data_IF_637424287380
#
_entry.id   IF_637424287380
#
_cell.length_a   1.000
_cell.length_b   1.000
_cell.length_c   1.000
_cell.angle_alpha   90.00
_cell.angle_beta   90.00
_cell.angle_gamma   90.00
#
_symmetry.space_group_name_H-M   'P 1'
#
loop_
_entity.id
_entity.type
_entity.pdbx_description
1 polymer ?
#
# COMPACT_ATOMS: atom_id res chain seq x y z
N UNK A 1 -12.96 -1.69 -28.91
CA UNK A 1 -13.24 -0.22 -30.14
C UNK A 1 -11.64 -0.22 -30.14
N UNK A 2 -10.88 -0.29 -30.83
CA UNK A 2 -9.05 -0.30 -30.99
C UNK A 2 -9.19 1.49 -30.56
N UNK A 3 -8.54 1.72 -29.68
CA UNK A 3 -8.00 3.28 -29.57
C UNK A 3 -7.20 3.68 -30.28
N UNK A 4 -7.01 4.81 -30.62
CA UNK A 4 -5.80 5.38 -31.58
C UNK A 4 -4.29 5.49 -31.04
N UNK A 5 -3.59 5.31 -31.32
CA UNK A 5 -1.94 5.56 -30.70
C UNK A 5 -1.91 7.19 -30.02
N UNK A 6 -3.24 8.36 -30.77
CA UNK A 6 -2.60 9.86 -30.42
C UNK A 6 -4.15 9.38 -28.70
N UNK A 7 -4.71 8.56 -29.30
CA UNK A 7 -5.79 8.75 -27.82
C UNK A 7 -4.96 7.78 -26.53
N UNK A 8 -4.34 6.62 -26.65
CA UNK A 8 -3.65 6.27 -25.41
C UNK A 8 -2.25 6.83 -25.21
N UNK A 9 -1.89 7.87 -26.03
CA UNK A 9 -0.60 8.81 -25.61
C UNK A 9 -1.16 9.91 -24.81
N UNK A 10 -2.54 10.31 -25.18
CA UNK A 10 -3.17 11.56 -24.34
C UNK A 10 -3.52 10.92 -22.75
N UNK A 11 -3.94 9.86 -23.11
CA UNK A 11 -4.60 8.76 -21.84
C UNK A 11 -3.53 8.79 -20.73
N UNK A 12 -2.69 8.40 -21.25
CA UNK A 12 -0.85 8.12 -20.52
C UNK A 12 -0.60 9.58 -19.87
N UNK A 13 -0.88 10.19 -20.27
CA UNK A 13 -0.50 11.80 -19.93
C UNK A 13 -1.50 12.38 -18.87
N UNK A 14 -2.69 11.58 -19.13
CA UNK A 14 -3.97 12.54 -18.31
C UNK A 14 -3.53 11.62 -16.82
N UNK A 15 -3.17 10.19 -16.83
CA UNK A 15 -2.93 9.54 -15.74
C UNK A 15 -1.94 9.79 -14.98
N UNK A 16 -0.71 10.19 -15.71
CA UNK A 16 0.44 10.34 -14.66
C UNK A 16 -0.09 12.03 -14.25
N UNK A 17 -0.14 12.80 -14.83
CA UNK A 17 -1.15 13.94 -14.34
C UNK A 17 -1.49 14.05 -13.34
N UNK A 18 -2.94 13.33 -13.17
CA UNK A 18 -3.50 12.74 -11.69
C UNK A 18 -2.65 12.20 -10.59
N UNK A 19 -2.17 11.66 -10.98
CA UNK A 19 -1.26 10.27 -10.09
C UNK A 19 -0.33 11.69 -9.54
N UNK A 20 0.78 12.54 -10.22
CA UNK A 20 1.70 13.22 -9.85
C UNK A 20 0.95 14.69 -8.98
N UNK A 21 -0.44 15.03 -9.03
CA UNK A 21 -1.16 15.76 -8.44
C UNK A 21 -1.67 14.85 -6.67
N UNK A 22 -1.95 13.71 -7.02
CA UNK A 22 -1.76 13.03 -6.02
C UNK A 22 -1.03 12.19 -4.84
N UNK A 23 0.07 12.58 -5.14
CA UNK A 23 1.23 11.49 -4.79
C UNK A 23 2.94 12.84 -4.78
N UNK A 24 2.24 14.04 -5.07
CA UNK A 24 3.26 14.95 -5.19
C UNK A 24 4.96 14.60 -5.34
N UNK A 25 5.03 13.47 -6.57
CA UNK A 25 6.20 13.33 -7.08
C UNK A 25 6.40 13.55 -8.25
N UNK A 26 7.14 14.49 -9.08
CA UNK A 26 7.55 14.96 -10.31
C UNK A 26 7.26 13.84 -11.63
N UNK A 27 8.15 12.73 -11.46
CA UNK A 27 8.61 11.23 -12.36
C UNK A 27 7.28 10.48 -11.78
N UNK A 28 6.48 9.78 -12.45
CA UNK A 28 5.70 8.50 -12.79
C UNK A 28 5.97 8.00 -13.71
N UNK A 29 6.19 6.61 -13.37
CA UNK A 29 5.98 5.61 -14.91
C UNK A 29 5.06 4.49 -14.25
N UNK A 30 4.15 4.30 -15.49
CA UNK A 30 3.42 3.27 -14.86
C UNK A 30 3.77 1.52 -15.55
N UNK A 31 3.36 1.12 -14.94
CA UNK A 31 3.89 -0.06 -14.65
C UNK A 31 2.70 -1.43 -15.07
N UNK A 32 3.11 -2.48 -15.52
CA UNK A 32 1.86 -3.69 -15.86
C UNK A 32 1.15 -4.14 -14.57
N UNK A 33 2.06 -4.28 -13.37
CA UNK A 33 1.15 -5.13 -12.02
C UNK A 33 2.24 -3.87 -11.04
N UNK A 34 1.47 -3.89 -9.71
CA UNK A 34 2.41 -3.71 -8.53
C UNK A 34 3.35 -4.39 -8.24
N UNK A 35 3.64 -5.92 -8.38
CA UNK A 35 5.09 -6.75 -8.55
C UNK A 35 6.16 -5.78 -9.52
N UNK A 36 5.53 -5.53 -10.32
CA UNK A 36 6.93 -4.70 -11.50
C UNK A 36 7.38 -3.43 -11.24
N UNK A 37 6.48 -2.82 -10.18
CA UNK A 37 6.99 -1.84 -9.82
C UNK A 37 7.73 -1.31 -8.21
N UNK A 38 7.21 -2.66 -7.81
CA UNK A 38 7.95 -3.17 -6.29
C UNK A 38 9.44 -3.56 -7.11
N UNK A 39 9.50 -4.76 -8.48
CA UNK A 39 10.84 -5.21 -8.90
C UNK A 39 11.66 -3.84 -9.35
N UNK A 40 10.82 -2.94 -10.13
CA UNK A 40 11.74 -1.76 -10.42
C UNK A 40 12.33 -1.00 -9.65
N UNK A 41 11.44 -0.86 -8.25
CA UNK A 41 11.70 -0.28 -7.29
C UNK A 41 13.39 -1.02 -6.42
N UNK A 42 13.22 -2.24 -6.12
CA UNK A 42 14.66 -2.80 -5.82
C UNK A 42 15.51 -2.88 -6.72
N UNK A 43 15.28 -2.94 -8.06
CA UNK A 43 16.93 -2.95 -8.74
C UNK A 43 17.36 -1.77 -8.70
N UNK A 44 17.31 -0.61 -8.17
CA UNK A 44 17.58 0.94 -7.63
C UNK A 44 18.61 0.63 -6.76
N UNK A 45 18.29 0.09 -5.91
CA UNK A 45 19.22 -0.41 -4.32
C UNK A 45 20.47 -1.40 -4.72
N UNK A 46 21.30 -0.85 -3.80
CA UNK A 46 22.62 -1.65 -3.54
C UNK A 46 22.33 -3.05 -3.04
N UNK A 47 22.69 -4.07 -3.87
CA UNK A 47 22.42 -5.40 -3.72
C UNK A 47 23.59 -6.06 -2.31
N UNK A 48 24.20 -5.20 -1.76
CA UNK A 48 25.33 -5.50 -0.97
C UNK A 48 24.87 -4.50 0.59
N UNK A 49 23.50 -4.44 0.45
CA UNK A 49 22.87 -3.27 1.64
C UNK A 49 21.27 -3.93 2.24
N UNK A 50 21.06 -3.93 3.32
CA UNK A 50 19.89 -4.75 3.78
C UNK A 50 18.29 -3.97 3.36
N UNK A 51 17.71 -4.55 2.67
CA UNK A 51 16.17 -4.06 2.81
C UNK A 51 15.22 -4.32 4.19
N UNK A 52 14.82 -3.06 4.49
CA UNK A 52 14.17 -3.21 5.69
C UNK A 52 12.74 -3.71 5.41
N UNK A 53 12.03 -4.44 5.78
CA UNK A 53 10.46 -4.71 5.75
C UNK A 53 10.15 -4.74 6.84
N UNK A 54 8.43 -4.20 6.92
CA UNK A 54 7.95 -4.84 8.08
C UNK A 54 7.32 -5.91 8.65
N UNK A 55 7.53 -6.35 9.65
CA UNK A 55 7.17 -7.98 10.08
C UNK A 55 6.12 -8.22 9.75
N UNK A 56 4.85 -7.46 10.35
CA UNK A 56 3.32 -7.88 9.63
C UNK A 56 2.97 -6.35 9.17
N UNK A 57 1.84 -6.62 8.67
CA UNK A 57 1.09 -5.61 7.88
C UNK A 57 2.00 -4.92 6.51
N UNK A 58 3.00 -5.75 6.00
CA UNK A 58 3.34 -5.85 4.65
C UNK A 58 2.60 -6.33 3.73
N UNK A 59 3.28 -6.72 2.25
CA UNK A 59 2.77 -7.83 1.19
C UNK A 59 3.41 -8.81 1.25
N UNK A 60 2.66 -10.14 0.56
CA UNK A 60 3.89 -11.04 0.37
C UNK A 60 5.18 -10.61 -0.64
N UNK A 61 4.64 -9.96 -1.85
CA UNK A 61 6.26 -9.54 -2.64
C UNK A 61 7.45 -9.07 -1.81
N UNK A 62 7.21 -8.32 -0.97
CA UNK A 62 8.14 -7.80 0.05
C UNK A 62 9.31 -8.95 0.34
N UNK A 63 8.83 -9.93 0.64
CA UNK A 63 9.90 -11.44 0.57
C UNK A 63 9.84 -12.02 -0.26
N UNK A 64 9.03 -12.31 -1.30
CA UNK A 64 9.25 -13.04 -2.34
C UNK A 64 10.14 -12.73 -3.44
N UNK A 65 10.34 -11.10 -3.47
CA UNK A 65 10.90 -10.26 -4.54
C UNK A 65 12.33 -10.40 -4.23
N UNK A 66 12.28 -9.70 -3.10
CA UNK A 66 13.99 -9.71 -2.61
C UNK A 66 14.90 -11.15 -2.20
N UNK A 67 14.15 -12.62 -2.44
CA UNK A 67 14.73 -13.20 -2.23
C UNK A 67 15.19 -13.67 -3.77
N UNK A 68 14.10 -13.29 -4.99
CA UNK A 68 14.61 -13.75 -6.30
C UNK A 68 15.66 -12.77 -6.43
N UNK A 69 16.08 -11.61 -5.94
CA UNK A 69 17.28 -11.36 -6.72
C UNK A 69 18.12 -11.62 -5.72
N UNK A 70 18.33 -12.03 -4.37
CA UNK A 70 19.13 -12.50 -3.70
C UNK A 70 19.54 -10.78 -2.61
N UNK A 71 19.13 -9.85 -2.52
CA UNK A 71 18.65 -9.27 -1.89
C UNK A 71 18.58 -9.49 -0.07
N UNK A 72 19.35 -9.30 0.78
CA UNK A 72 19.54 -9.39 2.08
C UNK A 72 18.26 -8.60 3.23
N UNK A 73 16.97 -9.24 3.63
CA UNK A 73 16.16 -8.33 4.32
C UNK A 73 16.38 -8.77 5.36
N UNK A 74 15.52 -7.81 6.29
CA UNK A 74 15.72 -7.99 7.66
C UNK A 74 14.33 -7.24 8.14
N UNK A 75 13.63 -7.72 8.95
CA UNK A 75 12.45 -7.42 9.68
C UNK A 75 12.51 -6.76 10.16
N UNK A 76 11.34 -5.20 10.52
CA UNK A 76 11.15 -4.38 11.53
C UNK A 76 10.08 -4.95 12.52
N UNK A 77 10.35 -4.79 13.44
CA UNK A 77 9.47 -5.20 14.77
C UNK A 77 8.00 -3.82 14.67
N UNK A 78 6.90 -4.24 14.77
CA UNK A 78 5.68 -3.46 14.82
C UNK A 78 4.74 -4.03 15.84
N UNK A 79 3.84 -3.02 16.15
CA UNK A 79 2.62 -2.90 17.21
C UNK A 79 1.22 -2.71 15.85
N UNK A 80 0.93 -4.27 15.94
CA UNK A 80 -0.34 -4.44 15.51
C UNK A 80 -0.04 -3.66 14.13
N UNK A 81 0.92 -4.19 12.84
CA UNK A 81 1.01 -3.58 11.64
C UNK A 81 1.96 -2.20 11.28
N UNK A 82 1.61 -1.42 12.52
CA UNK A 82 2.55 -0.32 12.59
C UNK A 82 3.52 -0.33 13.22
N UNK A 83 4.82 0.42 12.44
CA UNK A 83 6.12 -0.14 12.55
C UNK A 83 6.81 0.49 13.89
N UNK A 84 7.33 -0.27 14.61
CA UNK A 84 8.08 0.33 15.97
C UNK A 84 9.03 1.14 15.38
N UNK A 85 8.80 2.57 15.60
CA UNK A 85 10.40 3.60 15.70
C UNK A 85 11.83 2.98 16.25
N UNK A 86 11.66 2.39 17.35
CA UNK A 86 12.63 1.94 18.31
C UNK A 86 13.49 1.47 17.38
N UNK A 87 12.86 -0.23 17.33
CA UNK A 87 13.41 -1.25 16.20
C UNK A 87 14.00 -1.04 15.09
N UNK A 88 13.41 0.05 14.42
CA UNK A 88 14.03 0.59 13.74
C UNK A 88 14.69 1.57 13.40
N UNK A 89 15.04 2.29 14.39
CA UNK A 89 16.03 3.08 15.07
C UNK A 89 17.35 2.32 15.15
N UNK A 90 17.27 0.96 16.04
CA UNK A 90 18.31 0.02 16.29
C UNK A 90 18.86 -0.39 15.63
N UNK A 91 17.95 -1.02 14.08
CA UNK A 91 18.24 -1.92 12.45
C UNK A 91 18.60 -0.75 11.84
N UNK A 92 18.98 0.45 12.01
CA UNK A 92 19.38 1.20 11.06
C UNK A 92 20.65 1.70 12.14
N UNK A 93 20.85 1.91 13.23
CA UNK A 93 22.23 2.07 13.96
C UNK A 93 23.28 0.82 13.41
N UNK A 94 22.88 -0.12 13.44
CA UNK A 94 23.39 -1.64 13.55
C UNK A 94 23.89 -1.96 12.50
N UNK A 95 22.90 -1.82 10.97
CA UNK A 95 23.33 -2.32 9.91
C UNK A 95 23.57 -1.48 8.59
N UNK A 96 24.16 -2.06 7.91
CA UNK A 96 24.18 -0.79 6.24
C UNK A 96 22.49 -1.21 5.66
N UNK A 97 21.68 -0.46 6.05
CA UNK A 97 20.63 -0.56 5.01
C UNK A 97 20.60 0.24 3.92
N UNK A 98 20.44 -0.30 2.77
CA UNK A 98 19.66 0.64 1.56
C UNK A 98 18.29 1.21 1.54
N UNK A 99 17.06 0.47 2.21
CA UNK A 99 15.94 0.83 2.32
C UNK A 99 14.59 0.34 2.98
N UNK A 100 13.64 1.06 3.65
CA UNK A 100 12.75 0.65 4.13
C UNK A 100 12.00 0.40 3.23
N UNK A 101 11.18 -0.65 2.81
CA UNK A 101 9.58 -0.75 2.16
C UNK A 101 8.74 -1.40 2.90
N UNK A 102 6.92 -0.22 2.94
CA UNK A 102 6.70 -0.45 3.41
C UNK A 102 5.17 -0.22 3.27
N UNK A 103 3.75 -0.60 3.58
CA UNK A 103 2.79 -0.17 2.92
C UNK A 103 1.95 0.98 4.02
N UNK A 104 1.49 2.04 3.10
CA UNK A 104 0.98 2.80 3.92
C UNK A 104 -0.63 2.57 3.48
N UNK A 105 -1.29 2.47 4.37
CA UNK A 105 -1.42 2.31 6.34
C UNK A 105 -1.44 0.82 5.91
N UNK A 106 -0.76 0.12 6.74
CA UNK A 106 -0.14 -0.67 7.02
C UNK A 106 -1.15 -2.08 7.40
N UNK A 107 -0.69 -3.20 6.31
CA UNK A 107 -2.28 -3.44 6.08
C UNK A 107 -3.58 -3.33 5.84
N UNK A 108 -3.65 -2.18 4.90
CA UNK A 108 -4.69 -1.91 4.93
C UNK A 108 -5.64 -0.83 6.51
N UNK A 109 -5.21 -1.17 7.06
CA UNK A 109 -5.76 -0.58 8.32
C UNK A 109 -4.98 0.64 9.42
N UNK A 110 -3.43 0.28 9.38
CA UNK A 110 -2.81 1.01 10.56
C UNK A 110 -2.06 2.14 9.68
N UNK A 111 -2.46 3.26 10.45
CA UNK A 111 -1.35 4.71 9.79
C UNK A 111 -0.24 4.70 10.41
N UNK A 112 0.84 4.35 8.93
CA UNK A 112 2.23 4.74 9.71
C UNK A 112 2.36 6.46 9.88
N UNK A 113 3.86 6.25 10.82
CA UNK A 113 4.16 7.66 11.31
C UNK A 113 5.34 7.60 10.15
N UNK A 114 4.46 8.28 9.38
CA UNK A 114 5.44 8.51 7.63
C UNK A 114 6.58 9.44 8.09
N UNK A 115 6.54 11.21 8.28
CA UNK A 115 7.15 11.59 8.79
C UNK A 115 8.41 11.46 9.41
N UNK A 116 8.28 10.75 10.82
CA UNK A 116 9.09 9.76 12.20
C UNK A 116 9.79 8.77 11.21
N UNK A 117 8.98 8.35 10.64
CA UNK A 117 9.95 7.22 9.79
C UNK A 117 10.78 7.78 8.96
N UNK A 118 10.50 8.64 7.56
CA UNK A 118 11.08 9.15 7.00
C UNK A 118 12.11 10.23 7.12
N UNK A 119 12.32 11.24 8.81
CA UNK A 119 13.15 11.47 9.54
C UNK A 119 14.07 10.72 9.85
N UNK A 120 13.89 9.58 10.76
CA UNK A 120 14.73 8.44 10.82
C UNK A 120 15.54 7.93 9.28
N UNK A 121 15.09 7.62 8.75
CA UNK A 121 15.90 6.60 7.46
C UNK A 121 16.34 7.79 6.47
N UNK A 122 16.06 9.00 7.19
CA UNK A 122 17.36 10.18 5.96
C UNK A 122 18.79 10.35 6.98
N UNK A 123 18.51 10.11 8.23
CA UNK A 123 19.53 10.35 8.98
C UNK A 123 20.33 9.17 8.90
N UNK A 124 20.25 7.98 8.46
CA UNK A 124 20.88 6.78 8.25
C UNK A 124 21.34 6.65 6.88
N UNK A 125 21.09 7.53 5.60
CA UNK A 125 21.31 7.52 4.16
C UNK A 125 20.41 5.79 4.36
N UNK A 126 19.23 5.81 4.71
CA UNK A 126 18.46 4.69 4.07
C UNK A 126 17.09 5.38 3.33
N UNK A 127 16.67 4.81 2.47
CA UNK A 127 15.29 5.19 1.04
C UNK A 127 14.54 4.59 1.81
N UNK A 128 12.96 5.78 1.54
CA UNK A 128 11.92 5.22 1.48
C UNK A 128 11.40 4.73 0.68
N UNK A 129 10.78 3.39 0.67
CA UNK A 129 9.60 2.91 -0.49
C UNK A 129 8.25 2.88 0.53
N UNK A 130 7.26 3.65 -0.02
CA UNK A 130 5.84 3.69 0.32
C UNK A 130 5.00 2.69 -0.87
N UNK A 131 4.48 1.66 -0.69
CA UNK A 131 3.57 1.23 -1.35
C UNK A 131 1.93 1.79 -0.70
N UNK A 132 1.36 2.57 -1.64
CA UNK A 132 0.44 3.24 -1.78
C UNK A 132 -0.72 2.63 -1.91
N UNK A 133 -0.81 1.61 -2.35
CA UNK A 133 -1.96 0.87 -3.13
C UNK A 133 -3.29 1.02 -2.21
N UNK A 134 -3.15 1.30 -0.93
CA UNK A 134 -4.06 1.48 0.15
C UNK A 134 -4.40 2.78 0.42
N UNK A 135 -3.22 3.68 -0.12
CA UNK A 135 -3.49 5.08 0.30
C UNK A 135 -3.42 6.34 -0.89
N UNK A 136 -3.27 5.73 -1.98
CA UNK A 136 -3.62 7.06 -3.33
C UNK A 136 -4.89 7.44 -2.97
N UNK A 137 -5.46 9.02 -3.24
CA UNK A 137 -6.05 9.64 -3.09
C UNK A 137 -6.69 10.09 -1.53
N UNK A 138 -5.58 9.75 -0.27
CA UNK A 138 -5.52 9.79 0.69
C UNK A 138 -4.70 10.67 0.91
N UNK A 139 -4.88 11.25 2.48
CA UNK A 139 -3.30 12.19 3.44
C UNK A 139 -1.97 11.41 3.38
N UNK A 140 -2.30 9.81 3.39
CA UNK A 140 -1.75 8.62 3.46
C UNK A 140 -0.98 8.53 2.37
N UNK A 141 -0.55 8.99 1.10
CA UNK A 141 -0.20 9.51 0.05
C UNK A 141 0.23 10.74 -0.15
N UNK A 142 1.54 10.93 0.21
CA UNK A 142 1.90 12.05 0.98
C UNK A 142 3.83 11.77 0.45
N UNK A 143 3.73 12.67 -0.89
CA UNK A 143 5.63 12.42 -1.25
C UNK A 143 6.65 13.22 -0.62
N UNK A 144 6.06 13.86 0.27
CA UNK A 144 7.30 14.73 0.72
C UNK A 144 7.67 13.73 1.78
N UNK A 145 7.37 12.56 2.15
CA UNK A 145 7.40 11.38 3.24
C UNK A 145 7.96 10.48 2.81
N UNK A 146 8.20 10.29 1.12
CA UNK A 146 9.07 8.67 0.34
C UNK A 146 10.00 9.51 -0.54
N UNK A 147 10.97 8.34 -0.98
CA UNK A 147 11.86 8.49 -1.72
C UNK A 147 11.39 8.14 -3.38
N UNK A 148 10.47 6.99 -3.11
CA UNK A 148 9.98 6.03 -3.84
C UNK A 148 8.43 5.96 -3.55
N UNK A 149 7.63 5.86 -4.75
CA UNK A 149 6.64 5.02 -4.30
C UNK A 149 5.98 4.02 -5.44
N UNK A 150 5.67 2.57 -4.94
CA UNK A 150 4.88 1.83 -5.49
C UNK A 150 3.33 1.90 -5.53
N UNK A 151 2.66 1.35 -6.18
CA UNK A 151 1.66 0.87 -6.24
C UNK A 151 0.67 0.38 -7.20
N UNK A 152 -0.21 -0.72 -6.60
CA UNK A 152 -0.64 -2.02 -7.81
C UNK A 152 -2.10 -0.81 -7.99
N UNK A 153 -2.79 -1.22 -9.18
CA UNK A 153 -4.09 -1.04 -9.58
C UNK A 153 -5.15 -2.57 -9.91
N UNK A 154 -4.52 -3.08 -9.17
CA UNK A 154 -5.16 -4.50 -9.43
C UNK A 154 -6.77 -5.07 -8.52
N UNK A 155 -6.97 -5.95 -8.65
CA UNK A 155 -8.43 -6.60 -7.71
C UNK A 155 -7.63 -5.96 -6.52
N UNK A 156 -9.23 -5.30 -5.79
CA UNK A 156 -9.76 -4.39 -4.53
C UNK A 156 -8.71 -4.06 -4.53
N UNK A 157 -8.09 -3.28 -4.89
CA UNK A 157 -6.72 -1.91 -4.88
C UNK A 157 -7.95 -0.74 -4.26
N UNK A 158 -7.85 0.54 -4.20
CA UNK A 158 -8.61 1.71 -4.24
C UNK A 158 -8.70 2.52 -6.11
N UNK A 159 -7.37 2.33 -6.36
CA UNK A 159 -7.87 2.58 -7.86
C UNK A 159 -7.83 0.92 -8.85
N UNK A 160 -8.78 0.30 -8.92
CA UNK A 160 -9.40 -0.91 -9.05
C UNK A 160 -9.68 -1.00 -10.89
N UNK A 161 -7.77 -1.20 -11.46
CA UNK A 161 -8.28 -1.61 -12.84
C UNK A 161 -8.40 -2.88 -13.24
N UNK A 162 -8.26 -3.77 -12.30
CA UNK A 162 -7.91 -5.22 -12.56
C UNK A 162 -6.49 -5.46 -12.97
N UNK A 163 -5.42 -4.62 -13.78
CA UNK A 163 -3.74 -4.23 -13.47
C UNK A 163 -3.49 -3.13 -13.71
N UNK A 164 -2.06 -3.37 -14.00
CA UNK A 164 -1.34 -2.21 -13.79
C UNK A 164 -0.88 -1.84 -12.30
N UNK A 165 0.04 -0.87 -12.12
CA UNK A 165 0.06 -0.28 -11.14
C UNK A 165 1.11 1.25 -11.59
N UNK A 166 2.05 1.70 -10.59
CA UNK A 166 3.02 2.33 -10.95
C UNK A 166 4.28 2.74 -10.19
N UNK A 167 5.21 3.12 -10.41
CA UNK A 167 6.08 3.66 -9.67
C UNK A 167 6.37 5.29 -9.62
N UNK A 168 6.90 5.98 -8.80
CA UNK A 168 6.88 7.23 -8.92
C UNK A 168 8.34 7.60 -7.98
N UNK A 169 8.93 8.57 -7.98
CA UNK A 169 10.07 9.09 -7.87
C UNK A 169 10.45 10.76 -7.43
N UNK A 170 11.16 11.02 -6.15
CA UNK A 170 11.37 12.41 -6.36
C UNK A 170 12.66 12.78 -7.45
N UNK A 171 13.63 11.76 -8.00
CA UNK A 171 15.20 12.21 -8.55
C UNK A 171 15.00 11.43 -9.96
N UNK A 172 15.44 12.70 -10.95
CA UNK A 172 15.50 11.82 -12.42
C UNK A 172 16.50 11.25 -12.44
N UNK A 173 17.51 10.82 -11.87
CA UNK A 173 18.60 9.77 -11.87
C UNK A 173 17.73 8.59 -11.86
N UNK A 174 16.74 8.39 -10.64
CA UNK A 174 16.19 7.61 -10.08
C UNK A 174 15.12 6.72 -11.59
N UNK A 175 14.88 7.76 -12.04
CA UNK A 175 13.86 7.24 -13.36
C UNK A 175 14.52 6.93 -14.37
N UNK A 176 15.64 8.01 -15.07
CA UNK A 176 16.22 7.25 -16.11
C UNK A 176 16.87 6.03 -15.85
N UNK A 177 17.33 5.65 -14.69
CA UNK A 177 17.50 4.05 -14.24
C UNK A 177 16.53 2.95 -14.28
N UNK A 178 15.24 3.53 -14.65
CA UNK A 178 14.10 1.85 -14.39
C UNK A 178 14.13 1.43 -16.04
N UNK A 179 14.68 0.48 -16.11
CA UNK A 179 14.51 -0.41 -17.53
C UNK A 179 13.04 -0.72 -16.90
N UNK A 180 12.12 -0.29 -17.53
CA UNK A 180 10.32 -0.57 -17.87
C UNK A 180 10.06 -0.46 -19.15
N UNK A 181 10.04 -1.85 -19.39
CA UNK A 181 9.96 -2.21 -21.33
C UNK A 181 8.81 -2.97 -21.36
N UNK A 182 7.49 -2.51 -20.85
CA UNK A 182 6.18 -2.83 -21.18
C UNK A 182 5.02 -1.39 -21.85
N UNK A 183 4.72 -1.94 -22.67
CA UNK A 183 3.59 -0.82 -23.50
C UNK A 183 2.07 -1.16 -22.48
N UNK A 184 1.73 -0.73 -21.56
CA UNK A 184 0.37 -0.58 -21.34
C UNK A 184 -0.82 -0.73 -22.24
N UNK A 185 -1.50 -2.06 -22.13
CA UNK A 185 -2.47 -2.12 -23.36
C UNK A 185 -2.92 -0.85 -22.93
N UNK A 186 -4.03 0.17 -24.45
CA UNK A 186 -4.69 1.10 -24.06
C UNK A 186 -6.10 1.08 -23.66
N UNK A 187 -6.75 -0.43 -23.41
CA UNK A 187 -7.67 -0.93 -23.22
C UNK A 187 -7.96 -0.64 -21.17
N UNK A 188 -6.48 -0.92 -20.63
CA UNK A 188 -6.32 -0.85 -19.03
C UNK A 188 -6.02 0.97 -19.08
N UNK A 189 -5.18 1.67 -19.83
CA UNK A 189 -5.02 2.90 -20.00
C UNK A 189 -6.92 3.23 -19.56
N UNK A 190 -7.22 2.98 -20.31
CA UNK A 190 -8.84 3.41 -20.50
C UNK A 190 -9.66 2.93 -18.99
N UNK A 191 -9.35 2.17 -18.30
CA UNK A 191 -10.03 1.27 -17.27
C UNK A 191 -8.98 2.39 -16.12
N UNK A 192 -7.80 2.67 -15.92
CA UNK A 192 -6.68 3.29 -15.03
C UNK A 192 -7.48 4.66 -15.20
N UNK A 193 -7.86 5.04 -16.34
CA UNK A 193 -7.99 6.50 -16.07
C UNK A 193 -9.69 6.82 -15.53
N UNK A 194 -10.86 5.56 -15.92
CA UNK A 194 -12.06 5.87 -15.35
C UNK A 194 -12.00 5.64 -13.59
N UNK A 195 -11.04 4.45 -13.33
CA UNK A 195 -11.08 4.23 -12.23
C UNK A 195 -10.33 5.71 -11.01
N UNK A 196 -9.10 5.74 -11.41
CA UNK A 196 -8.98 7.99 -11.02
C UNK A 196 -9.87 8.83 -11.01
N UNK A 197 -11.06 8.58 -12.06
CA UNK A 197 -11.78 9.68 -12.02
C UNK A 197 -13.09 9.36 -10.86
N UNK A 198 -13.08 8.32 -10.12
CA UNK A 198 -13.87 7.74 -9.76
C UNK A 198 -13.55 7.71 -8.25
N UNK A 199 -12.26 7.81 -8.29
CA UNK A 199 -11.61 7.48 -7.24
C UNK A 199 -11.66 8.01 -5.47
N UNK A 200 -11.84 9.71 -5.62
CA UNK A 200 -12.61 10.37 -4.74
C UNK A 200 -14.03 10.03 -3.81
N UNK A 201 -14.93 9.60 -4.98
CA UNK A 201 -16.06 9.15 -4.45
C UNK A 201 -16.50 7.32 -4.31
N UNK A 202 -14.98 6.74 -4.47
CA UNK A 202 -15.08 5.44 -4.42
C UNK A 202 -14.72 5.55 -2.63
N UNK A 203 -13.35 6.39 -2.27
CA UNK A 203 -12.86 6.59 -1.38
C UNK A 203 -13.75 7.45 0.04
N UNK A 204 -14.60 7.65 -0.41
CA UNK A 204 -15.88 8.60 0.50
C UNK A 204 -16.95 7.60 0.90
N UNK A 205 -17.64 6.94 0.17
CA UNK A 205 -17.70 5.80 0.64
C UNK A 205 -17.43 4.75 1.15
N UNK A 206 -16.05 4.31 0.90
CA UNK A 206 -15.66 3.35 1.68
C UNK A 206 -15.30 3.90 3.28
N UNK A 207 -15.01 5.27 3.39
CA UNK A 207 -15.34 5.95 4.64
C UNK A 207 -16.48 6.46 5.70
N UNK A 208 -17.25 6.24 4.70
CA UNK A 208 -18.76 6.41 5.59
C UNK A 208 -19.08 5.08 5.97
N UNK A 209 -18.84 3.35 5.00
CA UNK A 209 -18.95 2.09 5.67
C UNK A 209 -18.09 2.07 6.81
N UNK A 210 -17.00 2.69 6.54
CA UNK A 210 -15.87 2.25 7.95
C UNK A 210 -16.85 2.72 9.27
N UNK A 211 -17.29 4.17 8.90
CA UNK A 211 -17.64 4.90 10.23
C UNK A 211 -18.95 3.92 11.28
N UNK A 212 -19.80 3.30 9.66
CA UNK A 212 -20.88 2.66 10.66
C UNK A 212 -20.31 1.67 11.14
N UNK A 213 -19.78 0.64 11.07
CA UNK A 213 -19.06 -0.41 10.95
C UNK A 213 -18.29 -0.09 12.61
N UNK A 214 -17.82 0.78 12.58
CA UNK A 214 -16.75 1.34 13.43
C UNK A 214 -18.01 1.58 14.69
N UNK A 215 -19.03 2.17 14.36
CA UNK A 215 -19.89 2.47 15.27
C UNK A 215 -20.51 1.22 16.32
N UNK A 216 -20.98 0.64 14.85
CA UNK A 216 -22.05 -0.85 15.52
C UNK A 216 -21.10 -1.73 16.12
N UNK A 217 -20.15 -1.84 15.56
CA UNK A 217 -18.46 -2.80 16.65
C UNK A 217 -17.85 -2.55 17.86
N UNK A 218 -18.49 -1.06 18.17
CA UNK A 218 -17.73 -0.06 19.05
C UNK A 218 -17.49 -1.06 20.43
N UNK A 219 -18.04 -2.36 20.94
CA UNK A 219 -18.09 -2.73 21.91
C UNK A 219 -16.60 -3.61 22.01
N UNK A 220 -16.04 -4.06 20.67
CA UNK A 220 -14.83 -5.09 20.78
C UNK A 220 -13.57 -4.09 20.89
N UNK A 221 -13.03 -4.77 20.50
CA UNK A 221 -11.19 -4.40 20.35
C UNK A 221 -11.03 -4.36 18.70
N UNK A 222 -11.17 -3.10 18.49
CA UNK A 222 -10.68 -2.37 17.37
C UNK A 222 -9.37 -2.13 17.36
N UNK A 223 -8.40 -2.69 16.42
CA UNK A 223 -6.78 -2.10 16.58
C UNK A 223 -6.92 -1.01 15.18
N UNK A 224 -6.49 -0.29 16.32
CA UNK A 224 -6.03 1.38 15.43
C UNK A 224 -7.46 1.86 14.76
N UNK A 225 -8.10 1.91 15.74
CA UNK A 225 -9.71 2.01 15.68
C UNK A 225 -9.63 4.02 14.76
N UNK A 226 -9.15 4.56 14.98
CA UNK A 226 -9.10 6.12 15.34
C UNK A 226 -7.93 6.30 13.35
N UNK A 227 -7.26 5.28 13.42
CA UNK A 227 -6.02 5.56 11.75
C UNK A 227 -7.13 5.53 10.64
N UNK A 228 -6.82 6.19 9.43
CA UNK A 228 -6.99 5.88 8.43
C UNK A 228 -7.01 4.72 7.74
N UNK A 229 -8.07 4.11 6.91
CA UNK A 229 -7.76 2.70 6.66
C UNK A 229 -8.88 2.25 5.56
N UNK A 230 -8.91 1.20 5.30
CA UNK A 230 -9.69 0.67 4.45
C UNK A 230 -10.46 -1.05 4.29
N UNK A 231 -9.62 -1.41 5.77
CA UNK A 231 -9.78 -2.74 6.53
C UNK A 231 -9.81 -2.19 7.73
N UNK A 232 -10.76 -3.08 8.41
CA UNK A 232 -10.90 -2.69 9.74
C UNK A 232 -10.76 -4.34 10.70
N UNK A 233 -10.08 -3.90 11.65
CA UNK A 233 -9.57 -5.33 12.32
C UNK A 233 -9.53 -5.13 13.76
N UNK A 234 -10.24 -6.36 14.09
CA UNK A 234 -11.10 -6.34 15.27
C UNK A 234 -10.20 -7.84 16.16
N UNK A 235 -9.95 -7.08 17.16
CA UNK A 235 -8.74 -8.65 18.04
C UNK A 235 -10.45 -9.27 18.68
N UNK A 236 -10.31 -10.66 19.02
CA UNK A 236 -10.81 -11.63 19.44
C UNK A 236 -9.84 -12.50 21.09
N UNK A 237 -10.97 -12.06 22.05
CA UNK A 237 -10.24 -13.31 23.25
C UNK A 237 -10.82 -14.56 23.18
N UNK A 238 -12.23 -15.12 22.72
CA UNK A 238 -13.33 -16.00 23.04
C UNK A 238 -13.43 -16.26 21.09
N UNK A 239 -13.75 -17.78 21.52
CA UNK A 239 -14.86 -18.15 20.39
C UNK A 239 -16.45 -17.37 20.23
N UNK A 240 -16.94 -17.17 21.43
CA UNK A 240 -18.05 -16.52 21.23
C UNK A 240 -18.18 -15.35 20.79
N UNK A 241 -16.98 -14.48 21.47
CA UNK A 241 -16.42 -12.93 20.65
C UNK A 241 -16.35 -12.87 18.74
N UNK A 242 -15.66 -14.10 18.43
CA UNK A 242 -15.16 -14.29 16.83
C UNK A 242 -16.75 -14.58 16.22
N UNK A 243 -17.48 -15.63 17.49
CA UNK A 243 -18.36 -15.41 16.09
C UNK A 243 -19.83 -14.67 16.48
N UNK A 244 -19.93 -13.89 17.07
CA UNK A 244 -20.55 -12.66 17.42
C UNK A 244 -19.92 -11.18 15.97
N UNK A 245 -18.71 -11.09 16.02
CA UNK A 245 -18.28 -10.68 14.47
C UNK A 245 -18.46 -10.95 13.72
N UNK A 246 -18.42 -12.65 13.24
CA UNK A 246 -18.28 -12.82 12.01
C UNK A 246 -20.32 -13.04 11.76
N UNK A 247 -20.73 -13.00 12.53
CA UNK A 247 -22.36 -13.24 12.10
C UNK A 247 -22.53 -11.76 12.00
N UNK A 248 -22.12 -10.31 12.68
CA UNK A 248 -22.30 -9.07 12.17
C UNK A 248 -22.15 -8.70 10.63
N UNK A 249 -20.53 -9.99 10.01
CA UNK A 249 -19.75 -9.46 8.89
C UNK A 249 -21.33 -10.26 7.58
N UNK A 250 -21.36 -11.37 8.17
CA UNK A 250 -22.36 -12.38 7.41
C UNK A 250 -24.07 -11.54 7.07
N UNK A 251 -24.23 -10.90 8.72
CA UNK A 251 -25.75 -10.06 8.40
C UNK A 251 -25.80 -8.62 7.65
N UNK A 252 -24.85 -8.15 7.79
CA UNK A 252 -24.21 -7.04 6.68
C UNK A 252 -23.64 -7.49 5.22
N UNK A 253 -23.06 -8.32 4.94
CA UNK A 253 -22.45 -8.95 3.73
C UNK A 253 -21.54 -8.48 3.23
N UNK A 254 -20.83 -8.68 4.28
CA UNK A 254 -18.82 -8.35 4.29
C UNK A 254 -18.18 -9.25 4.40
N UNK A 255 -16.98 -8.98 3.67
CA UNK A 255 -16.20 -9.88 3.33
C UNK A 255 -14.98 -9.66 4.50
N UNK A 256 -15.03 -11.11 5.09
CA UNK A 256 -13.90 -11.07 6.06
C UNK A 256 -13.03 -11.97 5.98
N UNK A 257 -11.33 -11.83 6.26
CA UNK A 257 -10.53 -13.20 6.91
C UNK A 257 -10.41 -12.80 8.50
N UNK A 258 -9.92 -14.44 8.23
CA UNK A 258 -9.26 -14.60 9.96
C UNK A 258 -7.88 -14.58 10.19
N UNK A 259 -7.37 -14.35 10.97
CA UNK A 259 -6.04 -14.05 11.27
C UNK A 259 -5.58 -14.99 12.16
N UNK A 260 -4.27 -15.60 12.48
CA UNK A 260 -2.59 -14.20 11.79
C UNK A 260 -2.66 -14.37 10.50
N UNK A 261 -2.63 -13.16 10.14
CA UNK A 261 -2.11 -13.23 8.75
C UNK A 261 -0.28 -12.04 8.36
N UNK A 262 0.52 -12.23 8.02
CA UNK A 262 1.19 -11.58 7.47
C UNK A 262 0.97 -9.98 7.20
N UNK A 263 0.08 -9.90 6.07
CA UNK A 263 -0.58 -8.44 5.55
C UNK A 263 -1.73 -8.29 6.30
N UNK A 264 -1.77 -9.04 7.56
CA UNK A 264 -2.74 -8.07 8.79
C UNK A 264 -2.12 -8.01 9.66
N UNK A 265 -2.45 -8.70 10.94
CA UNK A 265 -1.52 -8.91 11.97
C UNK A 265 -1.34 -10.14 12.11
N UNK A 266 -0.37 -10.74 13.44
CA UNK A 266 -0.07 -11.78 13.95
C UNK A 266 -0.72 -12.17 15.06
N UNK A 267 -1.86 -12.04 14.97
CA UNK A 267 -2.80 -12.41 16.35
C UNK A 267 -4.04 -12.81 15.87
N UNK A 268 -4.74 -13.77 17.35
CA UNK A 268 -6.25 -13.79 16.86
C UNK A 268 -7.09 -12.21 16.28
N UNK A 269 -7.29 -12.17 15.51
CA UNK A 269 -8.41 -11.40 14.79
C UNK A 269 -8.93 -11.69 13.70
N UNK A 270 -10.35 -10.44 13.05
CA UNK A 270 -10.96 -10.58 12.06
C UNK A 270 -10.43 -9.55 11.39
N UNK A 271 -10.37 -9.19 10.03
CA UNK A 271 -9.90 -8.25 8.91
C UNK A 271 -10.89 -8.52 8.10
N UNK A 272 -11.58 -7.13 8.34
CA UNK A 272 -13.20 -6.93 7.81
C UNK A 272 -12.25 -5.65 6.32
N UNK A 273 -12.86 -6.33 5.12
CA UNK A 273 -11.90 -6.15 3.95
C UNK A 273 -12.83 -5.40 3.33
N UNK A 274 -13.65 -4.01 3.93
CA UNK A 274 -14.10 -2.49 3.41
C UNK A 274 -13.46 -2.50 1.98
N UNK A 275 -12.54 -2.43 1.61
CA UNK A 275 -11.70 -1.85 0.08
C UNK A 275 -12.47 -3.25 -0.90
N UNK A 276 -12.85 -3.94 -0.72
CA UNK A 276 -13.80 -4.89 -1.31
C UNK A 276 -15.49 -4.66 -1.94
N UNK A 277 -15.65 -3.70 -1.21
CA UNK A 277 -17.21 -2.98 -0.81
C UNK A 277 -17.05 -2.61 -2.40
N UNK A 278 -18.28 -2.56 -3.00
CA UNK A 278 -18.82 -2.23 -4.71
C UNK A 278 -20.03 -1.43 -4.10
N UNK A 279 -20.44 0.30 -4.23
CA UNK A 279 -21.43 0.70 -4.46
C UNK A 279 -22.15 0.72 -5.77
N UNK A 280 -23.08 0.18 -4.81
CA UNK A 280 -24.56 -0.68 -5.90
C UNK A 280 -25.07 0.49 -6.23
#
# INVERSE_FOLDING_TARGET
MNLSTTDASHLLAQIKQDIQLRAKHPLITLTTRGDAAIKAALSLLPKDKTLLIPEEGGWLSYLRIPREKKIPVMAVHCHDAKIDLSDLQEKLKSNPCSALLYQNPGGYFAEQPMKEIYQLCQQYHCRVIIDVSGAIGTALCDGDFADIFVCSFGEWKLVEAGKGGFISCKDEKIDASLSLNDLIDPAVLASIAASLQLLDQKIDFLLEKRKIILRDLQNYQIIHRDDLGFVIVIAFSTSEEKEKIINYCHQNELEWTECPRYIRVQRPAISIELKRLRKS
#
